data_IF_562968450497
#
_entry.id   IF_562968450497
#
_cell.length_a   1.000
_cell.length_b   1.000
_cell.length_c   1.000
_cell.angle_alpha   90.00
_cell.angle_beta   90.00
_cell.angle_gamma   90.00
#
_symmetry.space_group_name_H-M   'P 1'
#
loop_
_entity.id
_entity.type
_entity.pdbx_description
1 polymer ?
#
# COMPACT_ATOMS: atom_id res chain seq x y z
N UNK A 1 0.84 2.95 -10.61
CA UNK A 1 -0.81 2.21 -10.18
C UNK A 1 -1.14 1.79 -12.27
N UNK A 2 -1.72 0.71 -12.20
CA UNK A 2 -2.35 -0.35 -13.51
C UNK A 2 -3.38 0.73 -13.14
N UNK A 3 -3.27 1.94 -14.13
CA UNK A 3 -4.58 2.66 -14.02
C UNK A 3 -5.63 2.93 -15.48
N UNK A 4 -6.33 2.00 -15.23
CA UNK A 4 -7.04 1.78 -16.34
C UNK A 4 -7.65 3.29 -17.29
N UNK A 5 -7.60 4.50 -16.12
CA UNK A 5 -8.22 5.48 -16.43
C UNK A 5 -6.83 6.72 -17.47
N UNK A 6 -5.50 6.12 -18.02
CA UNK A 6 -4.73 6.38 -18.33
C UNK A 6 -4.95 6.45 -19.89
N UNK A 7 -5.64 5.26 -20.43
CA UNK A 7 -6.28 4.41 -21.72
C UNK A 7 -7.60 4.18 -21.76
N UNK A 8 -8.45 5.08 -21.26
CA UNK A 8 -9.97 4.60 -21.27
C UNK A 8 -10.44 4.21 -22.92
N UNK A 9 -9.81 4.75 -23.84
CA UNK A 9 -10.46 4.61 -25.21
C UNK A 9 -9.80 3.91 -25.89
N UNK A 10 -8.75 2.90 -24.85
CA UNK A 10 -8.08 1.43 -25.90
C UNK A 10 -8.50 0.76 -25.08
N UNK A 11 -9.56 0.30 -24.11
CA UNK A 11 -10.50 -0.81 -23.24
C UNK A 11 -11.02 -1.40 -23.92
N UNK A 12 -11.70 -2.66 -23.89
CA UNK A 12 -12.56 -3.18 -24.10
C UNK A 12 -13.90 -2.38 -22.68
N UNK A 13 -14.66 -2.83 -23.35
CA UNK A 13 -16.14 -2.54 -21.99
C UNK A 13 -16.17 -3.85 -21.76
N UNK A 14 -15.66 -3.39 -20.37
CA UNK A 14 -16.48 -5.54 -20.02
C UNK A 14 -17.22 -5.27 -18.88
N UNK A 15 -18.45 -4.52 -18.69
CA UNK A 15 -19.45 -3.74 -18.00
C UNK A 15 -20.20 -5.30 -17.31
N UNK A 16 -20.97 -5.83 -18.89
CA UNK A 16 -21.26 -6.98 -18.62
C UNK A 16 -21.21 -7.89 -17.81
N UNK A 17 -19.68 -9.12 -17.71
CA UNK A 17 -18.81 -9.48 -16.84
C UNK A 17 -18.49 -8.68 -15.64
N UNK A 18 -18.29 -7.86 -15.27
CA UNK A 18 -18.59 -6.98 -14.07
C UNK A 18 -19.53 -6.67 -13.34
N UNK A 19 -20.72 -6.74 -14.06
CA UNK A 19 -22.18 -7.06 -13.49
C UNK A 19 -22.00 -8.57 -12.94
N UNK A 20 -22.32 -9.28 -14.28
CA UNK A 20 -22.23 -10.73 -13.47
C UNK A 20 -21.64 -10.98 -12.39
N UNK A 21 -20.55 -10.94 -12.47
CA UNK A 21 -19.40 -11.29 -11.24
C UNK A 21 -19.62 -10.56 -9.76
N UNK A 22 -20.14 -9.07 -9.67
CA UNK A 22 -20.87 -8.27 -8.84
C UNK A 22 -21.67 -8.78 -8.42
N UNK A 23 -22.87 -9.36 -9.07
CA UNK A 23 -24.06 -9.74 -8.65
C UNK A 23 -24.07 -10.97 -8.09
N UNK A 24 -23.12 -12.05 -8.53
CA UNK A 24 -23.03 -13.51 -8.14
C UNK A 24 -21.88 -13.45 -6.90
N UNK A 25 -21.18 -12.64 -6.70
CA UNK A 25 -20.30 -12.68 -5.88
C UNK A 25 -20.84 -11.59 -4.64
N UNK A 26 -21.45 -10.96 -4.50
CA UNK A 26 -22.18 -9.77 -3.40
C UNK A 26 -21.69 -8.37 -3.87
N UNK A 27 -21.13 -8.11 -4.46
CA UNK A 27 -21.03 -7.13 -4.85
C UNK A 27 -19.31 -6.72 -4.91
N UNK A 28 -18.76 -5.65 -5.35
CA UNK A 28 -17.62 -4.81 -5.71
C UNK A 28 -17.68 -4.02 -4.26
N UNK A 29 -15.87 -4.23 -3.68
CA UNK A 29 -15.87 -2.67 -2.51
C UNK A 29 -15.58 -1.56 -3.41
N UNK A 30 -16.26 -0.89 -3.25
CA UNK A 30 -16.50 0.75 -3.86
C UNK A 30 -15.30 1.61 -3.88
N UNK A 31 -14.30 1.43 -3.72
CA UNK A 31 -13.09 2.35 -4.04
C UNK A 31 -12.35 0.98 -5.21
N UNK A 32 -12.14 0.08 -4.82
CA UNK A 32 -11.35 -0.68 -5.96
C UNK A 32 -12.40 -0.55 -7.71
N UNK A 33 -13.91 -0.62 -7.60
CA UNK A 33 -14.62 -0.60 -8.37
C UNK A 33 -14.43 0.98 -8.99
N UNK A 34 -14.50 2.26 -8.23
CA UNK A 34 -14.08 3.18 -8.75
C UNK A 34 -13.01 3.24 -9.71
N UNK A 35 -12.12 2.60 -9.18
CA UNK A 35 -10.52 2.64 -10.06
C UNK A 35 -10.38 1.98 -10.96
N UNK A 36 -11.82 1.00 -11.32
CA UNK A 36 -11.54 -0.21 -12.56
C UNK A 36 -12.64 0.59 -13.28
N UNK A 37 -13.99 1.48 -13.14
CA UNK A 37 -15.04 2.06 -14.08
C UNK A 37 -14.93 3.68 -14.01
N UNK A 38 -15.79 3.42 -15.16
CA UNK A 38 -15.94 5.17 -15.84
C UNK A 38 -16.86 5.68 -16.19
N UNK A 39 -17.82 6.43 -15.91
CA UNK A 39 -19.30 6.92 -16.49
C UNK A 39 -19.95 5.87 -15.93
N UNK A 40 -19.82 4.77 -15.41
CA UNK A 40 -20.65 3.77 -14.62
C UNK A 40 -20.26 2.57 -16.11
N UNK A 41 -19.71 2.47 -16.65
CA UNK A 41 -19.03 1.30 -17.49
C UNK A 41 -17.79 1.00 -16.53
N UNK A 42 -17.82 -0.69 -16.82
CA UNK A 42 -16.57 -1.16 -16.61
C UNK A 42 -15.43 -1.21 -17.50
N UNK A 43 -14.46 -0.41 -16.97
CA UNK A 43 -12.87 0.00 -18.07
C UNK A 43 -12.08 -1.57 -17.50
N UNK A 44 -12.49 -2.19 -16.64
CA UNK A 44 -11.45 -2.98 -16.38
C UNK A 44 -12.42 -3.82 -15.39
N UNK A 45 -11.12 -4.64 -14.69
CA UNK A 45 -11.90 -5.87 -13.82
C UNK A 45 -10.89 -5.25 -11.95
N UNK A 46 -11.50 -5.04 -11.23
CA UNK A 46 -10.40 -4.85 -9.68
C UNK A 46 -10.20 -6.16 -9.19
N UNK A 47 -8.68 -6.62 -9.42
CA UNK A 47 -8.63 -7.62 -9.33
C UNK A 47 -7.83 -7.74 -7.51
N UNK A 48 -7.05 -6.91 -7.26
CA UNK A 48 -7.18 -7.16 -5.95
C UNK A 48 -6.78 -5.54 -5.23
N UNK A 49 -6.81 -5.48 -3.65
CA UNK A 49 -6.14 -4.00 -3.38
C UNK A 49 -4.53 -4.69 -2.81
N UNK A 50 -3.49 -3.48 -2.81
CA UNK A 50 -2.48 -4.21 -1.49
C UNK A 50 -2.37 -2.69 -0.47
N UNK A 51 -2.38 -2.99 0.15
CA UNK A 51 -2.62 -2.24 1.36
C UNK A 51 -0.57 -2.29 2.29
N UNK A 52 -0.62 -1.15 2.58
CA UNK A 52 0.69 -0.86 3.44
C UNK A 52 0.09 -0.72 4.76
N UNK A 53 1.12 -0.84 5.58
CA UNK A 53 1.21 -0.78 6.75
C UNK A 53 2.65 -0.41 7.42
N UNK A 54 2.76 0.35 9.00
CA UNK A 54 3.63 -0.03 9.26
C UNK A 54 4.21 -1.14 10.06
N UNK A 55 5.60 -1.10 9.79
CA UNK A 55 6.06 -2.76 9.93
C UNK A 55 7.15 -2.09 10.96
N UNK A 56 7.55 -2.61 12.43
CA UNK A 56 8.14 -2.12 12.84
C UNK A 56 9.17 -3.39 13.78
N UNK A 57 9.96 -2.89 14.59
CA UNK A 57 10.83 -4.08 15.72
C UNK A 57 10.35 -3.82 17.35
N UNK A 58 9.45 -4.22 17.67
CA UNK A 58 8.72 -4.10 19.12
C UNK A 58 10.21 -4.24 20.39
N UNK A 59 10.47 -4.71 20.24
CA UNK A 59 12.02 -4.49 20.82
C UNK A 59 12.19 -3.25 21.13
N UNK A 60 13.17 -2.87 20.00
CA UNK A 60 13.64 -1.61 19.85
C UNK A 60 12.57 -0.57 20.24
N UNK A 61 11.35 -0.07 19.69
CA UNK A 61 10.19 0.37 20.43
C UNK A 61 10.46 0.81 21.61
N UNK A 62 10.33 -1.02 22.31
CA UNK A 62 10.58 -0.78 23.83
C UNK A 62 11.68 -0.13 24.23
N UNK A 63 13.15 -0.60 23.96
CA UNK A 63 14.06 0.24 23.96
C UNK A 63 14.14 1.93 23.81
N UNK A 64 13.68 2.14 23.38
CA UNK A 64 13.19 3.54 22.84
C UNK A 64 12.32 4.29 23.70
N UNK A 65 11.88 3.54 24.65
CA UNK A 65 10.92 3.73 25.85
C UNK A 65 9.84 4.05 25.82
N UNK A 66 8.81 3.30 24.74
CA UNK A 66 7.58 3.04 24.22
C UNK A 66 7.18 2.27 24.18
N UNK A 67 6.18 2.14 25.51
CA UNK A 67 5.57 1.13 25.54
C UNK A 67 4.49 0.37 24.59
N UNK A 68 3.93 1.41 23.47
CA UNK A 68 3.27 1.08 22.52
C UNK A 68 3.37 1.69 21.63
N UNK A 69 3.38 1.65 20.06
CA UNK A 69 3.35 2.45 18.78
C UNK A 69 2.48 3.20 18.58
N UNK A 70 2.90 5.22 18.72
CA UNK A 70 2.59 6.24 18.44
C UNK A 70 1.16 6.10 17.88
N UNK A 71 0.13 6.20 18.18
CA UNK A 71 -1.26 6.47 16.69
C UNK A 71 -0.95 7.71 16.46
N UNK A 72 -0.69 8.81 16.49
CA UNK A 72 -0.71 10.20 15.62
C UNK A 72 1.23 10.55 15.41
N UNK A 73 0.85 11.39 14.43
CA UNK A 73 2.26 12.07 13.89
C UNK A 73 3.28 12.92 14.61
N UNK A 74 2.86 13.00 16.03
CA UNK A 74 3.93 14.02 16.65
C UNK A 74 4.83 12.67 17.86
N UNK A 75 3.84 11.87 18.03
CA UNK A 75 4.05 11.03 19.13
C UNK A 75 4.78 10.13 17.92
N UNK A 76 4.95 9.79 16.90
CA UNK A 76 5.73 9.29 15.99
C UNK A 76 7.28 9.83 15.46
N UNK A 77 6.89 11.09 15.27
CA UNK A 77 8.37 12.02 15.24
C UNK A 77 9.01 11.90 16.50
N UNK A 78 8.59 11.87 17.71
CA UNK A 78 9.00 11.67 18.73
C UNK A 78 9.77 10.47 18.74
N UNK A 79 9.17 8.85 18.55
CA UNK A 79 9.74 7.54 18.48
C UNK A 79 10.65 7.66 17.50
N UNK A 80 10.67 8.17 16.36
CA UNK A 80 11.75 7.81 15.58
C UNK A 80 13.06 8.76 15.84
N UNK A 81 12.66 10.08 16.97
CA UNK A 81 13.95 10.20 16.85
C UNK A 81 14.57 9.63 18.35
N UNK A 82 13.75 9.12 19.00
CA UNK A 82 14.64 8.32 19.95
C UNK A 82 15.00 6.96 19.27
N UNK A 83 14.41 6.44 18.59
CA UNK A 83 14.94 5.13 17.73
C UNK A 83 16.61 5.57 17.27
N UNK A 84 16.33 6.93 16.58
CA UNK A 84 17.57 7.07 16.06
C UNK A 84 18.73 7.03 16.90
N UNK A 85 18.48 7.80 18.05
CA UNK A 85 19.43 8.14 19.27
C UNK A 85 20.29 7.14 20.14
N UNK A 86 18.96 5.88 19.58
CA UNK A 86 19.69 4.15 19.64
C UNK A 86 20.45 4.09 18.53
N UNK A 87 20.43 4.11 17.71
CA UNK A 87 21.07 3.45 16.66
C UNK A 87 20.50 2.51 15.96
N UNK A 88 19.36 2.45 15.69
CA UNK A 88 17.93 2.03 15.18
C UNK A 88 17.16 3.04 14.67
N UNK A 89 17.69 3.67 13.41
CA UNK A 89 16.69 4.94 12.39
C UNK A 89 15.32 3.82 11.66
N UNK A 90 14.80 5.35 11.53
CA UNK A 90 13.60 4.70 10.82
C UNK A 90 14.22 4.91 8.69
N UNK A 91 13.52 4.57 8.56
CA UNK A 91 13.47 4.48 6.88
C UNK A 91 12.26 4.52 5.82
N UNK A 92 11.56 5.23 4.95
CA UNK A 92 10.74 5.33 4.26
C UNK A 92 11.40 5.56 2.64
N UNK A 93 10.66 4.89 1.59
CA UNK A 93 11.40 4.96 0.39
C UNK A 93 10.88 6.60 -0.06
N UNK A 94 11.91 7.63 -0.53
CA UNK A 94 11.35 8.26 -1.39
C UNK A 94 12.14 8.58 -2.51
N UNK A 95 12.61 7.38 -3.59
CA UNK A 95 12.99 6.90 -4.28
C UNK A 95 11.38 6.52 -5.54
N UNK A 96 11.71 6.39 -6.58
CA UNK A 96 10.68 5.96 -7.93
C UNK A 96 10.26 4.78 -7.45
N UNK A 97 9.67 4.55 -5.94
CA UNK A 97 9.27 3.19 -5.68
C UNK A 97 7.53 3.48 -5.35
N UNK A 98 7.08 2.74 -6.60
CA UNK A 98 5.87 2.98 -7.05
C UNK A 98 5.07 2.47 -6.27
N UNK A 99 4.58 1.47 -5.48
CA UNK A 99 4.59 1.06 -3.90
C UNK A 99 4.78 2.18 -2.80
N UNK A 100 5.75 1.63 -2.47
CA UNK A 100 5.92 1.76 -0.96
C UNK A 100 6.19 3.73 -0.92
N UNK A 101 6.84 4.16 -2.22
CA UNK A 101 7.59 5.32 -2.16
C UNK A 101 5.73 6.40 -2.34
N UNK A 102 5.04 5.79 -3.17
CA UNK A 102 3.51 6.62 -3.04
C UNK A 102 2.68 6.20 -2.24
N UNK A 103 2.72 5.37 -1.45
CA UNK A 103 1.60 5.12 -0.40
C UNK A 103 2.04 5.99 0.87
N UNK A 104 3.74 6.18 1.29
CA UNK A 104 4.17 7.17 2.27
C UNK A 104 4.01 8.46 1.62
N UNK A 105 4.17 8.68 0.50
CA UNK A 105 3.72 9.97 0.16
C UNK A 105 2.61 10.98 0.33
N UNK A 106 1.69 9.91 0.21
CA UNK A 106 0.34 10.38 0.18
C UNK A 106 -0.38 10.54 1.13
N UNK A 107 -0.09 9.35 2.55
CA UNK A 107 -0.13 9.58 3.24
C UNK A 107 0.27 10.45 4.30
N UNK A 108 1.60 11.31 3.73
CA UNK A 108 2.11 12.38 4.31
C UNK A 108 1.05 13.69 4.24
N UNK A 109 0.76 14.01 3.25
CA UNK A 109 0.13 14.71 2.06
C UNK A 109 -1.11 14.84 2.94
N UNK A 110 -2.05 13.41 2.69
CA UNK A 110 -3.42 13.28 3.28
C UNK A 110 -3.50 13.54 4.65
N UNK A 111 -2.33 13.23 5.31
CA UNK A 111 -2.85 13.31 7.00
C UNK A 111 -2.42 14.74 7.47
N UNK A 112 -2.01 15.70 6.53
CA UNK A 112 -2.00 16.96 6.98
C UNK A 112 -2.84 17.96 6.30
N UNK A 113 -3.70 17.25 5.30
CA UNK A 113 -4.68 17.86 4.77
C UNK A 113 -4.46 18.71 3.08
N UNK A 114 -3.62 18.37 2.59
CA UNK A 114 -3.17 18.73 1.75
C UNK A 114 -3.74 17.58 0.52
N UNK A 115 -3.65 18.27 -0.60
CA UNK A 115 -4.56 17.29 -1.64
C UNK A 115 -4.25 17.54 -2.95
N UNK A 116 -3.58 16.44 -4.21
CA UNK A 116 -3.14 16.99 -5.39
C UNK A 116 -4.50 17.59 -6.48
N UNK A 117 -5.78 17.38 -6.23
CA UNK A 117 -6.82 18.11 -6.91
C UNK A 117 -7.94 18.02 -6.22
N UNK A 118 -8.83 19.24 -6.08
CA UNK A 118 -10.10 19.05 -5.18
C UNK A 118 -11.11 18.82 -6.20
N UNK A 119 -12.28 18.26 -5.47
CA UNK A 119 -13.03 17.39 -6.34
C UNK A 119 -13.96 17.93 -7.30
N UNK A 120 -13.53 19.26 -8.11
CA UNK A 120 -13.91 19.83 -9.51
C UNK A 120 -12.39 19.37 -10.36
N UNK A 121 -11.75 18.61 -10.17
CA UNK A 121 -10.45 18.22 -10.60
C UNK A 121 -9.51 19.34 -10.98
N UNK A 122 -9.80 20.48 -10.31
CA UNK A 122 -8.56 21.53 -10.33
C UNK A 122 -7.16 21.50 -9.35
N UNK A 123 -6.28 21.44 -9.88
CA UNK A 123 -4.89 21.39 -8.94
C UNK A 123 -4.85 22.20 -7.74
N UNK A 124 -4.79 21.84 -6.64
CA UNK A 124 -4.12 22.16 -5.73
C UNK A 124 -3.49 22.03 -4.42
N UNK A 125 -2.39 21.17 -5.25
CA UNK A 125 -1.12 20.89 -4.50
C UNK A 125 -0.52 21.89 -3.74
N UNK A 126 -0.27 22.63 -3.90
CA UNK A 126 0.10 24.01 -3.95
C UNK A 126 -0.68 24.74 -2.59
N UNK A 127 -0.78 24.52 -1.62
CA UNK A 127 -1.55 24.64 -0.59
C UNK A 127 -0.75 25.23 1.06
N UNK A 128 -1.55 25.80 2.11
CA UNK A 128 -0.78 25.61 3.42
C UNK A 128 -0.59 24.60 3.75
N UNK A 129 -1.81 23.69 3.86
CA UNK A 129 -1.38 22.20 4.05
C UNK A 129 -0.48 20.93 3.69
N UNK A 130 -0.40 20.97 2.21
CA UNK A 130 0.95 20.47 1.82
C UNK A 130 2.22 21.43 2.46
N UNK A 131 2.32 22.47 2.91
CA UNK A 131 3.50 22.87 3.24
C UNK A 131 3.82 22.33 4.36
N UNK A 132 2.84 22.14 5.21
CA UNK A 132 2.64 21.62 6.74
C UNK A 132 3.01 19.99 6.54
N UNK A 133 2.57 18.97 5.75
CA UNK A 133 3.31 18.01 5.28
C UNK A 133 4.88 17.78 4.87
N UNK A 134 5.65 18.99 4.12
CA UNK A 134 6.66 18.99 3.76
C UNK A 134 7.45 19.21 5.05
N UNK A 135 7.04 20.31 6.24
CA UNK A 135 7.91 20.71 7.00
C UNK A 135 7.65 19.10 8.11
N UNK A 136 6.84 18.68 8.29
CA UNK A 136 6.79 17.11 9.08
C UNK A 136 7.52 16.44 8.21
N UNK A 137 7.51 16.20 6.87
CA UNK A 137 8.71 15.16 6.17
C UNK A 137 9.90 15.57 6.19
N UNK A 138 10.14 17.06 6.55
CA UNK A 138 11.83 17.19 6.88
C UNK A 138 12.40 16.94 8.04
N UNK A 139 11.35 17.05 9.14
CA UNK A 139 11.44 16.63 10.26
C UNK A 139 11.68 15.01 10.60
N UNK A 140 10.71 14.38 10.28
CA UNK A 140 11.22 12.91 9.95
C UNK A 140 12.23 12.35 9.14
N UNK A 141 12.67 12.97 7.89
CA UNK A 141 13.72 12.62 6.92
C UNK A 141 14.83 13.13 8.54
N UNK A 142 15.09 13.42 9.34
CA UNK A 142 16.52 13.45 9.80
C UNK A 142 16.60 12.44 10.39
N UNK A 143 15.41 11.49 10.91
CA UNK A 143 15.57 10.30 11.50
C UNK A 143 15.97 9.14 10.86
N UNK A 144 16.17 9.28 10.00
CA UNK A 144 16.25 8.35 8.34
C UNK A 144 18.24 7.56 8.34
N UNK A 145 17.65 6.09 8.20
CA UNK A 145 18.81 5.55 7.16
C UNK A 145 19.44 6.64 6.26
N UNK A 146 20.38 6.63 5.90
CA UNK A 146 20.94 7.12 4.51
C UNK A 146 20.58 6.78 3.41
N UNK A 147 20.87 7.33 2.12
CA UNK A 147 20.22 6.83 0.62
C UNK A 147 18.46 6.19 0.35
N UNK A 148 17.63 6.71 1.03
CA UNK A 148 15.93 6.38 0.79
C UNK A 148 15.58 7.15 -0.06
N UNK A 149 16.65 8.17 -0.52
CA UNK A 149 16.35 8.98 -1.49
C UNK A 149 16.32 8.05 -3.13
N UNK A 150 17.40 7.11 -3.03
CA UNK A 150 17.66 6.04 -3.91
C UNK A 150 16.51 4.84 -4.54
N UNK A 151 15.94 4.94 -3.24
CA UNK A 151 15.21 3.58 -2.90
C UNK A 151 14.06 3.04 -3.85
N UNK A 152 14.08 2.35 -4.09
CA UNK A 152 12.54 1.28 -4.66
C UNK A 152 11.97 0.56 -3.69
N UNK A 153 10.44 -0.37 -4.43
CA UNK A 153 10.22 -0.65 -2.96
C UNK A 153 10.70 -2.10 -2.32
N UNK A 154 11.84 -2.57 -3.05
CA UNK A 154 12.45 -3.85 -2.31
C UNK A 154 13.25 -3.33 -1.50
N UNK A 155 13.71 -2.27 -1.55
CA UNK A 155 14.98 -1.88 -0.25
C UNK A 155 14.40 -1.64 1.35
N UNK A 156 13.48 -1.07 1.48
CA UNK A 156 13.08 -0.97 2.92
C UNK A 156 12.87 -2.24 3.27
N UNK A 157 12.63 -3.31 2.58
CA UNK A 157 12.50 -4.75 3.05
C UNK A 157 13.97 -5.36 3.30
N UNK A 158 15.24 -5.04 2.89
CA UNK A 158 16.63 -5.50 2.78
C UNK A 158 17.27 -4.59 3.64
N UNK A 159 16.98 -3.39 4.04
CA UNK A 159 17.63 -3.06 4.85
C UNK A 159 16.78 -3.26 6.54
N UNK A 160 15.43 -3.31 6.10
CA UNK A 160 14.87 -3.79 7.54
C UNK A 160 15.52 -5.20 8.07
N UNK A 161 15.39 -6.41 7.23
CA UNK A 161 15.61 -7.93 7.11
C UNK A 161 17.45 -7.86 7.61
N UNK A 162 18.23 -6.92 7.40
CA UNK A 162 19.54 -6.76 6.87
C UNK A 162 19.78 -6.27 8.87
N UNK A 163 18.66 -5.76 9.71
CA UNK A 163 18.70 -4.95 11.05
C UNK A 163 19.41 -3.91 10.83
N UNK A 164 19.23 -3.20 10.42
CA UNK A 164 19.54 -1.69 9.26
C UNK A 164 19.03 -0.12 10.49
N UNK A 165 17.32 -0.97 10.71
CA UNK A 165 16.41 0.31 10.68
C UNK A 165 15.09 -0.38 11.12
N UNK A 166 14.95 0.01 12.21
CA UNK A 166 13.65 -0.31 12.99
C UNK A 166 12.17 -0.05 12.38
N UNK A 167 11.90 0.80 11.47
CA UNK A 167 10.58 0.82 10.92
C UNK A 167 10.39 1.11 9.40
N UNK A 168 9.83 0.47 8.89
CA UNK A 168 9.48 1.07 7.20
C UNK A 168 8.05 0.86 7.22
N UNK A 169 7.50 1.60 6.29
CA UNK A 169 6.05 1.42 5.31
C UNK A 169 6.22 0.41 4.56
N UNK A 170 5.35 -0.82 4.26
CA UNK A 170 5.55 -2.02 3.57
C UNK A 170 4.19 -2.27 3.66
N UNK A 171 3.58 -3.32 2.54
CA UNK A 171 3.05 -4.43 2.69
C UNK A 171 3.30 -5.93 3.88
N UNK A 172 3.04 -7.11 3.74
CA UNK A 172 3.02 -8.25 4.34
C UNK A 172 4.35 -8.61 4.24
N UNK A 173 5.47 -8.15 3.29
CA UNK A 173 6.36 -8.77 2.04
C UNK A 173 7.42 -8.87 3.44
N UNK A 174 7.57 -7.84 3.89
CA UNK A 174 9.30 -7.87 5.06
C UNK A 174 8.94 -9.02 6.21
N UNK A 175 7.36 -9.28 6.51
CA UNK A 175 6.98 -10.09 7.25
C UNK A 175 6.83 -11.55 7.23
N UNK A 176 6.62 -11.45 5.92
CA UNK A 176 6.36 -12.75 5.26
C UNK A 176 7.48 -13.40 4.59
N UNK A 177 8.99 -12.72 4.87
CA UNK A 177 10.22 -13.22 3.90
C UNK A 177 11.10 -14.04 5.43
N UNK A 178 10.90 -12.75 6.47
CA UNK A 178 11.65 -13.53 7.89
C UNK A 178 10.73 -14.88 8.10
N UNK A 179 9.62 -15.53 8.00
CA UNK A 179 8.27 -16.16 8.45
C UNK A 179 8.77 -16.97 7.68
N UNK A 180 9.08 -17.22 6.39
CA UNK A 180 9.30 -18.30 5.10
C UNK A 180 10.67 -18.76 5.91
N UNK A 181 11.62 -17.39 5.87
CA UNK A 181 13.23 -18.34 5.87
C UNK A 181 13.56 -18.41 7.33
N UNK A 182 12.37 -18.08 8.41
CA UNK A 182 13.16 -17.98 9.83
C UNK A 182 13.78 -19.95 10.48
N UNK A 183 13.70 -21.04 9.58
CA UNK A 183 14.24 -22.23 9.83
C UNK A 183 15.45 -22.27 9.72
N UNK A 184 15.26 -21.53 8.19
CA UNK A 184 17.31 -21.58 7.14
C UNK A 184 17.76 -20.47 7.86
N UNK A 185 17.23 -19.41 8.42
CA UNK A 185 18.31 -18.18 9.13
C UNK A 185 17.80 -17.38 10.46
N UNK A 186 18.52 -18.02 11.62
CA UNK A 186 18.28 -17.74 13.20
C UNK A 186 18.23 -16.45 13.06
N UNK A 187 18.84 -15.44 12.63
CA UNK A 187 18.80 -13.79 12.32
C UNK A 187 17.45 -13.14 12.18
N UNK A 188 16.69 -14.10 10.78
CA UNK A 188 15.06 -13.72 10.58
C UNK A 188 14.69 -14.46 11.38
N UNK A 189 14.57 -15.76 12.10
CA UNK A 189 13.85 -16.43 13.03
C UNK A 189 13.66 -14.78 14.37
N UNK A 190 14.28 -14.46 15.03
CA UNK A 190 14.50 -13.20 15.77
C UNK A 190 13.77 -12.29 15.51
N UNK A 191 13.78 -11.79 14.08
CA UNK A 191 13.26 -10.57 13.58
C UNK A 191 11.81 -10.93 13.29
N UNK A 192 11.40 -12.59 12.85
CA UNK A 192 9.90 -12.72 12.41
C UNK A 192 9.36 -12.65 14.21
N UNK A 193 9.86 -13.20 15.24
CA UNK A 193 9.36 -12.78 16.54
C UNK A 193 9.08 -11.54 17.25
N UNK A 194 9.57 -10.53 16.45
CA UNK A 194 10.03 -9.49 16.88
C UNK A 194 9.33 -8.27 16.34
N UNK A 195 8.86 -8.56 14.79
CA UNK A 195 7.78 -7.80 13.69
C UNK A 195 6.45 -7.56 14.94
N UNK A 196 6.14 -6.26 14.61
CA UNK A 196 4.91 -6.19 14.69
C UNK A 196 4.20 -5.14 13.37
N UNK A 197 2.58 -4.91 13.04
CA UNK A 197 2.40 -4.01 12.43
C UNK A 197 0.93 -3.07 12.96
N UNK A 198 0.87 -1.96 12.62
CA UNK A 198 0.31 -1.06 12.64
C UNK A 198 0.07 -0.34 11.39
N UNK A 199 -1.08 0.73 11.47
CA UNK A 199 -2.02 1.38 10.26
C UNK A 199 -1.10 2.95 10.85
N UNK A 200 -0.64 3.26 9.65
CA UNK A 200 0.12 4.69 9.70
C UNK A 200 -0.71 5.93 10.80
N UNK A 201 0.28 6.71 11.18
CA UNK A 201 -0.19 7.53 12.58
C UNK A 201 -1.02 8.14 12.05
N UNK A 202 -2.46 8.97 12.88
CA UNK A 202 -3.24 10.22 12.62
C UNK A 202 -2.60 11.26 12.38
N UNK A 203 -2.75 11.96 11.40
CA UNK A 203 -2.16 13.08 11.60
C UNK A 203 -3.18 14.54 11.76
N UNK A 204 -3.05 15.55 11.85
CA UNK A 204 -3.96 16.59 12.17
C UNK A 204 -4.96 16.52 11.71
N UNK A 205 -5.69 16.19 10.58
CA UNK A 205 -6.77 15.52 9.95
C UNK A 205 -7.71 14.79 10.64
N UNK A 206 -7.19 14.33 11.86
CA UNK A 206 -7.76 13.63 13.20
C UNK A 206 -8.65 12.21 12.16
N UNK A 207 -8.39 12.00 11.20
CA UNK A 207 -8.50 10.35 10.55
C UNK A 207 -7.54 9.69 10.22
N UNK A 208 -8.20 8.08 9.51
CA UNK A 208 -6.58 7.29 9.07
C UNK A 208 -6.74 7.74 8.00
N UNK A 209 -5.87 7.88 7.11
CA UNK A 209 -5.96 8.32 5.58
C UNK A 209 -4.53 7.41 4.93
N UNK A 210 -4.92 6.70 4.08
CA UNK A 210 -4.22 5.60 3.91
C UNK A 210 -4.14 5.74 2.33
N UNK A 211 -3.13 5.82 1.16
CA UNK A 211 -3.30 4.61 -0.52
C UNK A 211 -3.67 3.36 -0.40
N UNK A 212 -4.73 2.74 -1.20
CA UNK A 212 -4.32 1.52 -1.24
C UNK A 212 -3.71 1.27 -3.12
N UNK A 213 -3.19 0.18 -2.98
CA UNK A 213 -2.96 -0.17 -4.51
C UNK A 213 -4.06 -1.01 -4.80
N UNK A 214 -4.61 -0.50 -6.10
CA UNK A 214 -5.26 -1.29 -6.97
C UNK A 214 -5.07 -1.91 -8.11
N UNK A 215 -4.88 -3.01 -7.91
CA UNK A 215 -4.81 -4.00 -9.71
C UNK A 215 -5.75 -3.96 -10.48
N UNK A 216 -5.73 -3.51 -11.39
CA UNK A 216 -6.78 -3.57 -12.13
C UNK A 216 -6.79 -4.39 -13.38
N UNK A 217 -7.33 -5.92 -13.98
CA UNK A 217 -6.90 -6.60 -15.43
C UNK A 217 -7.99 -6.27 -15.82
N UNK A 218 -7.13 -5.73 -17.31
CA UNK A 218 -7.67 -5.04 -18.27
C UNK A 218 -7.45 -5.91 -19.64
N UNK A 219 -8.69 -5.55 -20.63
CA UNK A 219 -8.44 -5.87 -21.96
C UNK A 219 -7.99 -4.98 -23.07
N UNK A 220 -7.14 -4.62 -23.49
CA UNK A 220 -7.04 -3.90 -24.36
C UNK A 220 -7.80 -4.46 -25.79
N UNK A 221 -8.41 -3.11 -26.57
CA UNK A 221 -9.33 -3.16 -27.66
C UNK A 221 -8.61 -3.35 -29.31
N UNK A 222 -7.00 -3.51 -28.77
CA UNK A 222 -5.99 -3.97 -30.75
C UNK A 222 -6.28 -5.68 -30.38
N UNK A 223 -7.00 -6.24 -28.95
CA UNK A 223 -6.27 -7.67 -29.22
C UNK A 223 -7.32 -8.22 -30.65
N UNK A 224 -6.78 -9.55 -31.20
CA UNK A 224 -8.08 -10.00 -31.99
C UNK A 224 -8.58 -10.97 -31.25
N UNK A 225 -8.33 -11.37 -29.98
CA UNK A 225 -9.03 -12.29 -29.62
C UNK A 225 -10.03 -11.68 -28.02
N UNK A 226 -10.80 -11.15 -28.00
CA UNK A 226 -11.59 -10.20 -27.13
C UNK A 226 -12.50 -11.46 -26.24
N UNK A 227 -13.01 -12.08 -27.30
CA UNK A 227 -14.02 -13.11 -26.71
C UNK A 227 -13.34 -13.97 -25.19
N UNK A 228 -11.91 -14.72 -25.91
CA UNK A 228 -11.18 -15.40 -25.31
C UNK A 228 -10.36 -14.72 -23.90
N UNK A 229 -10.22 -13.38 -23.90
CA UNK A 229 -9.61 -12.85 -22.89
C UNK A 229 -10.89 -12.42 -21.84
N UNK A 230 -12.00 -12.36 -22.07
CA UNK A 230 -13.33 -12.31 -21.29
C UNK A 230 -13.06 -13.37 -20.57
N UNK A 231 -13.46 -14.26 -21.67
CA UNK A 231 -13.40 -15.56 -21.07
C UNK A 231 -12.26 -15.89 -19.90
N UNK A 232 -11.38 -15.51 -20.25
CA UNK A 232 -10.37 -16.10 -19.02
C UNK A 232 -10.11 -15.36 -17.44
N UNK A 233 -10.49 -13.48 -18.01
CA UNK A 233 -10.58 -13.03 -16.83
C UNK A 233 -12.30 -13.52 -15.94
N UNK A 234 -13.27 -13.87 -16.53
CA UNK A 234 -14.88 -14.64 -15.98
C UNK A 234 -13.65 -15.51 -14.90
N UNK A 235 -12.97 -16.97 -16.26
CA UNK A 235 -12.93 -18.01 -15.37
C UNK A 235 -11.76 -17.74 -13.99
N UNK A 236 -10.79 -16.56 -14.18
CA UNK A 236 -10.10 -15.79 -13.01
C UNK A 236 -10.48 -15.62 -11.73
N UNK A 237 -11.76 -15.17 -12.17
CA UNK A 237 -12.99 -14.48 -11.13
C UNK A 237 -14.01 -15.16 -10.62
N UNK A 238 -13.63 -16.76 -11.19
CA UNK A 238 -14.57 -17.99 -10.46
C UNK A 238 -14.09 -18.14 -9.08
N UNK A 239 -14.94 -19.12 -8.19
CA UNK A 239 -14.67 -19.24 -7.14
C UNK A 239 -13.09 -19.96 -6.80
N UNK A 240 -13.25 -21.09 -7.38
CA UNK A 240 -12.26 -22.13 -7.10
C UNK A 240 -10.68 -21.13 -7.42
N UNK A 241 -10.99 -20.13 -8.23
CA UNK A 241 -9.73 -19.90 -8.94
C UNK A 241 -9.60 -18.55 -8.21
N UNK A 242 -9.65 -17.92 -7.91
CA UNK A 242 -9.56 -16.44 -6.89
C UNK A 242 -10.02 -16.80 -5.25
N UNK A 243 -10.36 -18.03 -5.03
CA UNK A 243 -9.76 -18.54 -3.51
C UNK A 243 -8.27 -19.16 -3.75
N UNK A 244 -8.54 -19.83 -4.11
CA UNK A 244 -6.71 -20.27 -4.65
C UNK A 244 -5.90 -19.81 -4.59
N UNK A 245 -6.04 -18.16 -5.61
CA UNK A 245 -5.10 -17.11 -6.14
C UNK A 245 -4.92 -16.44 -4.55
N UNK A 246 -6.16 -15.89 -3.93
CA UNK A 246 -6.04 -14.79 -2.58
C UNK A 246 -5.08 -15.89 -1.48
N UNK A 247 -5.95 -17.14 -1.36
CA UNK A 247 -4.76 -18.06 -0.12
C UNK A 247 -3.34 -18.11 -0.61
N UNK A 248 -3.00 -18.28 -2.33
CA UNK A 248 -2.15 -18.55 -2.44
C UNK A 248 -0.76 -17.06 -2.18
N UNK A 249 -1.56 -15.84 -2.35
CA UNK A 249 -0.70 -14.46 -2.16
C UNK A 249 -0.60 -14.57 -1.02
N UNK A 250 -0.75 -15.46 0.52
CA UNK A 250 -0.21 -15.15 1.62
C UNK A 250 -0.79 -13.74 2.01
N UNK A 251 -1.60 -13.16 1.85
CA UNK A 251 -2.32 -12.11 2.34
C UNK A 251 -1.99 -10.87 1.94
N UNK A 252 -1.07 -11.38 0.63
CA UNK A 252 -0.36 -9.68 0.17
C UNK A 252 -1.46 -9.10 -0.89
N UNK A 253 -2.30 -9.90 -1.25
CA UNK A 253 -3.32 -9.33 -2.25
C UNK A 253 -4.56 -9.57 -1.86
N UNK A 254 -5.50 -8.77 -1.20
CA UNK A 254 -6.34 -8.35 -0.85
C UNK A 254 -7.74 -8.77 -1.78
N UNK A 255 -9.09 -9.43 -2.06
CA UNK A 255 -10.12 -9.37 -2.50
C UNK A 255 -10.70 -7.80 -2.81
N UNK A 256 -11.46 -7.56 -3.97
CA UNK A 256 -12.12 -7.00 -4.42
C UNK A 256 -13.91 -6.89 -4.52
N UNK A 257 -14.14 -8.36 -4.31
CA UNK A 257 -15.77 -8.87 -4.76
C UNK A 257 -15.74 -9.41 -2.69
N UNK A 258 -17.05 -8.80 -2.39
CA UNK A 258 -17.36 -8.95 -0.89
C UNK A 258 -17.38 -10.35 -0.42
N UNK A 259 -18.15 -11.50 -1.65
CA UNK A 259 -17.98 -13.09 -1.24
C UNK A 259 -16.91 -13.42 -0.89
N UNK A 260 -15.73 -12.98 -1.02
CA UNK A 260 -14.07 -13.28 -0.69
C UNK A 260 -13.84 -12.96 0.56
N UNK A 261 -14.54 -11.95 1.57
CA UNK A 261 -14.14 -11.46 2.57
C UNK A 261 -14.05 -12.74 4.07
#
# INVERSE_FOLDING_TARGET
FDDPHQYPDKLHDVSELGEYLGSKYGGWHDGPKQYATREGKFIGLPLATIGNAIVYRESWVKEAGFSEFPKDTKGFLELCKALQAKGHPAGFTHGHGVGDGNNYAHWLLWSHGGQMVDESGKVTINSPETLKAIEYAQELYKTFIPGTESWLDVNNNRAFLAGELAVIANGISAYNTAKINKDNDPKLAEIAKDIRTTNLPIGPVGKSVELFQVTTAVIFNYTPYPNAAKAYLQFMFEEPQMKDWITSSAGYCCQTLKAFD
#
